data_IF_640349219636
#
_entry.id   IF_640349219636
#
_cell.length_a   1.000
_cell.length_b   1.000
_cell.length_c   1.000
_cell.angle_alpha   90.00
_cell.angle_beta   90.00
_cell.angle_gamma   90.00
#
_symmetry.space_group_name_H-M   'P 1'
#
loop_
_entity.id
_entity.type
_entity.pdbx_description
1 polymer ?
#
# COMPACT_ATOMS: atom_id res chain seq x y z
N UNK A 1 23.67 55.26 -2.82
CA UNK A 1 22.48 55.25 -2.21
C UNK A 1 21.36 54.09 -2.12
N UNK A 2 21.37 54.44 -0.63
CA UNK A 2 20.75 53.08 -0.09
C UNK A 2 19.18 53.50 0.46
N UNK A 3 18.05 52.83 0.03
CA UNK A 3 17.41 53.02 1.03
C UNK A 3 16.33 51.93 0.29
N UNK A 4 14.85 51.58 0.90
CA UNK A 4 14.82 50.69 2.14
C UNK A 4 14.25 49.62 2.24
N UNK A 5 14.17 48.83 2.93
CA UNK A 5 13.35 47.62 3.82
C UNK A 5 11.71 48.06 3.71
N UNK A 6 11.27 46.78 3.49
CA UNK A 6 10.01 46.15 4.19
C UNK A 6 10.05 44.85 4.18
N UNK A 7 10.21 44.44 5.51
CA UNK A 7 9.65 42.98 5.71
C UNK A 7 8.23 42.87 6.74
N UNK A 8 7.37 42.58 5.74
CA UNK A 8 5.90 42.34 6.63
C UNK A 8 6.38 41.65 7.66
N UNK A 9 5.80 42.34 9.07
CA UNK A 9 5.36 41.65 10.25
C UNK A 9 4.76 40.51 10.33
N UNK A 10 5.10 39.17 10.35
CA UNK A 10 3.98 37.95 10.84
C UNK A 10 4.31 38.17 12.57
N UNK A 11 2.73 38.54 13.09
CA UNK A 11 2.99 38.51 14.59
C UNK A 11 2.60 37.23 14.84
N UNK A 12 3.79 36.45 15.46
CA UNK A 12 3.65 35.53 16.23
C UNK A 12 2.73 35.28 17.49
N UNK A 13 1.33 35.04 17.53
CA UNK A 13 1.12 34.84 18.87
C UNK A 13 1.60 33.33 19.55
N UNK A 14 2.76 33.56 20.57
CA UNK A 14 3.27 32.64 21.10
C UNK A 14 2.11 31.96 22.05
N UNK A 15 1.52 31.26 21.90
CA UNK A 15 0.53 30.15 22.47
C UNK A 15 0.78 29.27 22.87
N UNK A 16 2.41 28.69 23.09
CA UNK A 16 2.79 27.51 23.30
C UNK A 16 4.55 27.71 23.91
N UNK A 17 4.67 27.33 25.41
CA UNK A 17 6.18 27.81 25.60
C UNK A 17 7.44 27.35 24.71
N UNK A 18 8.25 27.74 24.13
CA UNK A 18 9.23 27.56 23.71
C UNK A 18 10.09 26.21 24.60
N UNK A 19 9.73 25.47 24.64
CA UNK A 19 11.26 24.48 25.46
C UNK A 19 12.99 24.54 25.11
N UNK A 20 13.47 25.68 25.92
CA UNK A 20 14.64 26.32 25.55
C UNK A 20 15.43 25.55 26.74
N UNK A 21 15.04 23.69 26.66
CA UNK A 21 16.22 23.14 27.62
C UNK A 21 17.14 22.51 26.90
N UNK A 22 18.49 23.19 26.98
CA UNK A 22 19.63 22.52 26.93
C UNK A 22 19.54 20.81 27.79
N UNK A 23 18.95 20.06 26.68
CA UNK A 23 18.76 18.98 27.17
C UNK A 23 20.61 18.28 27.42
N UNK A 24 20.99 17.96 28.40
CA UNK A 24 22.42 17.26 28.83
C UNK A 24 21.75 15.99 28.55
N UNK A 25 22.60 14.97 27.70
CA UNK A 25 22.11 13.61 27.90
C UNK A 25 21.40 12.50 28.99
N UNK A 26 20.70 12.75 29.35
CA UNK A 26 20.47 11.67 30.55
C UNK A 26 20.44 10.21 30.19
N UNK A 27 20.78 9.09 30.91
CA UNK A 27 21.07 7.93 30.36
C UNK A 27 19.46 7.42 30.80
N UNK A 28 19.16 7.47 29.39
CA UNK A 28 17.91 7.00 29.36
C UNK A 28 17.22 5.59 29.81
N UNK A 29 16.43 5.55 30.73
CA UNK A 29 15.95 4.13 30.84
C UNK A 29 15.48 2.74 29.77
N UNK A 30 16.24 1.65 30.20
CA UNK A 30 15.82 0.11 29.19
C UNK A 30 14.67 0.74 28.44
N UNK A 31 13.98 0.80 29.60
CA UNK A 31 11.98 0.55 29.33
C UNK A 31 11.90 1.81 28.26
N UNK A 32 12.00 2.79 28.45
CA UNK A 32 12.25 4.29 27.63
C UNK A 32 12.59 3.80 25.90
N UNK A 33 13.89 3.40 25.63
CA UNK A 33 14.88 2.83 24.83
C UNK A 33 13.44 1.52 24.07
N UNK A 34 13.03 0.91 24.55
CA UNK A 34 12.53 0.18 23.96
C UNK A 34 11.16 0.40 23.72
N UNK A 35 10.41 1.14 24.63
CA UNK A 35 9.28 1.72 24.13
C UNK A 35 9.57 2.87 22.87
N UNK A 36 10.43 3.40 22.46
CA UNK A 36 10.95 4.15 21.25
C UNK A 36 10.70 3.34 19.83
N UNK A 37 11.85 2.09 19.99
CA UNK A 37 11.94 1.68 19.32
C UNK A 37 10.36 0.62 19.28
N UNK A 38 9.73 0.02 19.40
CA UNK A 38 8.27 -0.61 19.59
C UNK A 38 7.56 0.41 18.87
N UNK A 39 7.30 1.59 19.34
CA UNK A 39 6.08 2.39 19.15
C UNK A 39 6.34 4.12 18.54
N UNK A 40 7.34 5.00 17.67
CA UNK A 40 7.74 6.36 17.85
C UNK A 40 7.09 7.54 18.30
N UNK A 41 5.48 7.23 18.29
CA UNK A 41 5.00 8.04 18.73
C UNK A 41 4.18 7.84 20.59
N UNK A 42 5.05 7.11 21.33
CA UNK A 42 5.08 6.36 22.67
C UNK A 42 5.89 7.49 23.62
N UNK A 43 6.60 8.58 23.13
CA UNK A 43 7.43 9.63 23.61
C UNK A 43 6.86 11.01 24.12
N UNK A 44 6.05 10.84 23.25
CA UNK A 44 5.70 12.42 22.67
C UNK A 44 4.42 12.42 23.59
N UNK A 45 3.63 14.05 23.88
CA UNK A 45 2.61 14.51 24.75
C UNK A 45 1.93 13.67 23.77
N UNK A 46 0.60 13.82 25.30
CA UNK A 46 -0.35 12.71 24.68
C UNK A 46 -1.65 13.67 23.62
N UNK A 47 -1.60 14.91 23.26
CA UNK A 47 -2.51 15.48 22.24
C UNK A 47 -1.34 15.46 21.17
N UNK A 48 0.08 15.34 21.05
CA UNK A 48 0.29 14.77 19.83
C UNK A 48 0.21 13.42 19.13
N UNK A 49 0.32 12.38 20.06
CA UNK A 49 -0.09 11.01 19.96
C UNK A 49 -1.78 10.94 19.61
N UNK A 50 -2.37 11.89 20.32
CA UNK A 50 -3.65 11.61 19.46
C UNK A 50 -3.72 11.84 18.06
N UNK A 51 -3.69 13.06 18.20
CA UNK A 51 -3.38 13.96 16.52
C UNK A 51 -2.50 12.80 15.58
N UNK A 52 -1.34 12.15 15.79
CA UNK A 52 -1.18 11.30 14.95
C UNK A 52 -1.80 9.97 14.96
N UNK A 53 -2.54 9.29 15.66
CA UNK A 53 -3.47 8.06 15.79
C UNK A 53 -4.46 8.48 14.76
N UNK A 54 -4.96 9.87 15.28
CA UNK A 54 -6.11 10.52 14.14
C UNK A 54 -5.78 10.24 12.89
N UNK A 55 -4.57 10.49 12.27
CA UNK A 55 -3.77 10.79 10.83
C UNK A 55 -3.45 9.16 10.43
N UNK A 56 -3.08 8.13 11.71
CA UNK A 56 -2.72 6.63 11.33
C UNK A 56 -3.90 6.20 10.93
N UNK A 57 -4.98 6.08 11.47
CA UNK A 57 -6.74 6.34 11.70
C UNK A 57 -6.69 6.22 10.13
N UNK A 58 -7.04 7.34 9.90
CA UNK A 58 -7.42 7.58 8.38
C UNK A 58 -6.30 7.08 7.15
N UNK A 59 -5.18 7.45 7.17
CA UNK A 59 -4.44 7.63 6.11
C UNK A 59 -3.37 5.77 6.05
N UNK A 60 -3.61 5.28 7.46
CA UNK A 60 -2.94 4.23 7.30
C UNK A 60 -4.12 3.04 7.31
N UNK A 61 -5.17 3.41 7.46
CA UNK A 61 -6.16 2.18 7.19
C UNK A 61 -7.11 2.42 5.84
N UNK A 62 -6.65 3.67 5.10
CA UNK A 62 -6.90 3.62 3.73
C UNK A 62 -5.83 2.69 3.31
N UNK A 63 -4.49 3.29 3.33
CA UNK A 63 -3.76 2.47 2.52
C UNK A 63 -3.68 1.18 2.45
N UNK A 64 -3.41 0.61 4.03
CA UNK A 64 -3.55 -0.81 4.05
C UNK A 64 -4.99 -1.54 3.28
N UNK A 65 -6.01 -0.40 3.29
CA UNK A 65 -7.18 -1.24 2.87
C UNK A 65 -7.26 -1.65 1.15
N UNK A 66 -6.45 -0.37 1.13
CA UNK A 66 -6.32 -0.23 -0.60
C UNK A 66 -5.45 -1.01 -0.97
N UNK A 67 -4.20 -1.37 -0.65
CA UNK A 67 -3.38 -2.38 -0.91
C UNK A 67 -3.82 -3.48 -0.57
N UNK A 68 -4.77 -3.96 0.35
CA UNK A 68 -5.06 -5.45 0.58
C UNK A 68 -5.80 -5.29 -0.50
N UNK A 69 -7.02 -4.87 -0.99
CA UNK A 69 -8.17 -5.19 -1.95
C UNK A 69 -7.00 -5.36 -3.08
N UNK A 70 -6.06 -4.37 -3.62
CA UNK A 70 -5.63 -4.96 -4.62
C UNK A 70 -4.85 -6.03 -4.68
N UNK A 71 -4.24 -7.00 -3.92
CA UNK A 71 -3.38 -7.80 -3.79
C UNK A 71 -4.85 -9.26 -3.51
N UNK A 72 -5.51 -8.81 -2.84
CA UNK A 72 -7.07 -9.76 -3.16
C UNK A 72 -7.51 -9.98 -4.53
N UNK A 73 -7.77 -8.85 -5.30
CA UNK A 73 -8.11 -8.77 -6.25
C UNK A 73 -7.72 -9.73 -7.69
N UNK A 74 -5.95 -9.19 -7.21
CA UNK A 74 -4.66 -10.05 -8.10
C UNK A 74 -4.71 -11.59 -8.01
N UNK A 75 -4.94 -12.01 -6.57
CA UNK A 75 -4.91 -13.64 -6.22
C UNK A 75 -6.41 -14.35 -6.70
N UNK A 76 -7.65 -13.10 -6.40
CA UNK A 76 -9.02 -14.02 -6.89
C UNK A 76 -8.52 -14.43 -8.00
N UNK A 77 -7.86 -13.55 -9.11
CA UNK A 77 -7.65 -13.88 -10.69
C UNK A 77 -7.02 -15.09 -10.80
N UNK A 78 -6.15 -14.98 -10.08
CA UNK A 78 -4.74 -16.80 -10.25
C UNK A 78 -6.09 -17.77 -9.37
N UNK A 79 -6.79 -17.46 -8.76
CA UNK A 79 -7.37 -18.67 -8.07
C UNK A 79 -8.51 -19.33 -8.51
N UNK A 80 -9.24 -18.11 -9.50
CA UNK A 80 -10.59 -18.31 -10.25
C UNK A 80 -10.22 -19.09 -11.49
N UNK A 81 -8.89 -18.56 -11.96
CA UNK A 81 -8.44 -19.40 -13.09
C UNK A 81 -8.11 -21.00 -13.37
N UNK A 82 -7.87 -21.37 -11.84
CA UNK A 82 -7.79 -22.81 -11.36
C UNK A 82 -9.48 -23.49 -11.54
N UNK A 83 -9.82 -22.74 -10.87
CA UNK A 83 -11.10 -23.45 -10.00
C UNK A 83 -12.63 -23.47 -11.20
N UNK A 84 -12.21 -23.48 -12.07
CA UNK A 84 -13.24 -23.82 -13.64
C UNK A 84 -13.10 -23.12 -14.73
N UNK A 85 -12.51 -21.65 -14.42
CA UNK A 85 -12.49 -20.29 -15.47
C UNK A 85 -11.75 -21.02 -16.57
N UNK A 86 -10.33 -21.71 -16.33
CA UNK A 86 -9.57 -22.58 -17.44
C UNK A 86 -10.52 -23.48 -18.06
N UNK A 87 -11.52 -24.22 -17.43
CA UNK A 87 -12.58 -25.29 -18.47
C UNK A 87 -13.96 -24.73 -19.20
N UNK A 88 -14.09 -23.45 -18.90
CA UNK A 88 -15.29 -23.09 -19.44
C UNK A 88 -14.74 -21.99 -20.26
N UNK A 89 -13.61 -21.83 -20.37
CA UNK A 89 -13.16 -20.94 -21.22
C UNK A 89 -11.61 -21.55 -21.88
N UNK A 90 -12.23 -21.14 -23.60
CA UNK A 90 -11.55 -22.54 -24.64
C UNK A 90 -10.02 -21.74 -24.48
N UNK A 91 -8.92 -21.59 -23.39
CA UNK A 91 -8.05 -21.17 -23.26
C UNK A 91 -6.58 -22.25 -23.38
N UNK A 92 -6.19 -22.51 -24.78
CA UNK A 92 -5.63 -23.32 -24.76
C UNK A 92 -3.52 -23.28 -24.54
N UNK A 93 -3.04 -23.50 -23.85
CA UNK A 93 -1.27 -23.81 -23.70
C UNK A 93 -0.87 -22.36 -23.32
N UNK A 94 0.13 -21.88 -23.20
CA UNK A 94 1.21 -20.84 -22.70
C UNK A 94 0.26 -19.69 -22.81
N UNK A 95 -1.08 -19.69 -22.93
CA UNK A 95 -2.22 -18.71 -22.73
C UNK A 95 -2.18 -18.66 -21.52
N UNK A 96 -1.85 -18.85 -20.24
CA UNK A 96 -1.29 -18.10 -18.66
C UNK A 96 -1.34 -16.86 -18.98
N UNK A 97 -0.16 -16.63 -19.86
CA UNK A 97 0.31 -14.95 -20.29
C UNK A 97 -0.97 -14.32 -20.94
N UNK A 98 -1.20 -15.05 -21.79
CA UNK A 98 -2.76 -14.28 -22.84
C UNK A 98 -3.52 -14.55 -21.94
N UNK A 99 -3.91 -14.78 -20.55
CA UNK A 99 -5.13 -15.01 -20.17
C UNK A 99 -5.27 -14.18 -18.77
N UNK A 100 -3.83 -13.96 -18.14
CA UNK A 100 -3.94 -12.91 -17.35
C UNK A 100 -3.90 -11.51 -18.33
N UNK A 101 -3.07 -11.52 -19.72
CA UNK A 101 -3.79 -10.91 -20.70
C UNK A 101 -4.82 -10.57 -20.89
N UNK A 102 -5.80 -11.22 -21.20
CA UNK A 102 -7.02 -11.69 -21.60
C UNK A 102 -7.98 -10.95 -20.53
N UNK A 103 -7.76 -11.09 -19.45
CA UNK A 103 -8.32 -9.80 -18.54
C UNK A 103 -7.47 -8.21 -19.18
N UNK A 104 -6.35 -8.37 -19.72
CA UNK A 104 -5.57 -7.12 -20.18
C UNK A 104 -6.08 -7.13 -21.77
N UNK A 105 -6.83 -8.15 -22.23
CA UNK A 105 -7.03 -8.10 -24.21
C UNK A 105 -8.39 -6.85 -23.93
N UNK A 106 -9.27 -6.88 -22.74
CA UNK A 106 -10.37 -5.79 -23.64
C UNK A 106 -9.70 -4.52 -23.20
N UNK A 107 -9.33 -4.52 -24.26
CA UNK A 107 -7.82 -3.36 -24.91
C UNK A 107 -8.34 -1.92 -24.66
N UNK A 108 -9.15 -1.42 -24.29
CA UNK A 108 -9.37 -0.12 -23.92
C UNK A 108 -9.18 -0.46 -22.17
N UNK A 109 -9.62 -1.34 -21.22
CA UNK A 109 -9.69 -1.31 -19.45
C UNK A 109 -8.32 -1.71 -19.01
N UNK A 110 -7.38 -2.30 -19.91
CA UNK A 110 -6.24 -3.01 -19.37
C UNK A 110 -5.00 -1.91 -19.02
N UNK A 111 -5.48 -0.95 -19.70
CA UNK A 111 -4.08 0.19 -20.11
C UNK A 111 -4.83 0.98 -18.89
N UNK A 112 -5.55 1.03 -18.68
CA UNK A 112 -6.63 2.06 -17.56
C UNK A 112 -6.37 1.76 -16.22
N UNK A 113 -6.28 0.19 -16.08
CA UNK A 113 -6.06 -0.26 -14.34
C UNK A 113 -4.79 -0.95 -14.52
N UNK A 114 -4.08 -1.11 -15.51
CA UNK A 114 -2.64 -0.83 -15.17
C UNK A 114 -1.99 0.60 -14.89
N UNK A 115 -2.10 1.15 -15.49
CA UNK A 115 -2.13 2.63 -15.34
C UNK A 115 -2.68 3.24 -13.58
N UNK A 116 -3.66 2.52 -13.29
CA UNK A 116 -4.23 3.25 -12.05
C UNK A 116 -3.40 1.91 -11.16
N UNK A 117 -2.88 0.76 -11.23
CA UNK A 117 -2.48 -0.19 -10.63
C UNK A 117 -0.79 0.22 -10.07
N UNK A 118 -0.27 0.90 -11.52
CA UNK A 118 1.23 1.03 -11.31
C UNK A 118 1.30 2.53 -10.53
N UNK A 119 0.33 3.19 -10.70
CA UNK A 119 0.12 4.48 -10.05
C UNK A 119 0.25 4.63 -8.47
N UNK A 120 -0.63 3.62 -8.19
CA UNK A 120 -0.99 3.44 -6.66
C UNK A 120 -0.05 3.38 -5.34
N UNK A 121 1.06 2.70 -6.37
CA UNK A 121 2.40 2.40 -4.93
C UNK A 121 2.98 3.85 -4.74
N UNK A 122 3.38 4.51 -5.97
CA UNK A 122 4.00 6.13 -5.54
C UNK A 122 3.01 6.69 -4.94
N UNK A 123 1.99 6.67 -5.51
CA UNK A 123 0.94 8.29 -4.98
C UNK A 123 0.24 7.70 -3.57
N UNK A 124 0.33 6.32 -2.96
CA UNK A 124 0.44 6.11 -1.21
C UNK A 124 1.38 6.77 -1.00
N UNK A 125 2.44 6.41 -1.33
CA UNK A 125 3.80 7.09 -0.75
C UNK A 125 4.54 8.27 -0.67
N UNK A 126 3.67 8.92 -1.81
CA UNK A 126 3.88 10.27 -1.90
C UNK A 126 2.62 11.16 -0.69
N UNK A 127 1.70 10.63 -0.49
CA UNK A 127 0.88 10.79 0.69
C UNK A 127 1.25 10.48 1.97
N UNK A 128 2.10 9.36 2.35
CA UNK A 128 2.70 8.95 3.21
C UNK A 128 3.65 9.89 3.89
N UNK A 129 4.65 10.55 2.77
CA UNK A 129 5.59 11.21 2.60
C UNK A 129 5.90 12.48 3.21
N UNK A 130 4.15 13.30 2.40
CA UNK A 130 3.72 14.59 2.74
C UNK A 130 3.38 14.95 4.68
N UNK A 131 2.99 13.78 5.27
CA UNK A 131 2.47 13.47 6.30
C UNK A 131 2.95 13.12 7.32
N UNK A 132 4.35 12.53 7.13
CA UNK A 132 4.66 11.09 7.94
C UNK A 132 6.52 11.63 8.01
N UNK A 133 6.82 12.17 9.19
CA UNK A 133 8.40 12.39 9.40
C UNK A 133 9.30 10.98 8.85
N UNK A 134 10.64 10.79 8.29
CA UNK A 134 11.46 10.04 8.04
C UNK A 134 11.42 8.56 9.04
N UNK A 135 11.38 9.00 10.46
CA UNK A 135 11.46 7.49 11.46
C UNK A 135 9.97 6.87 11.09
N UNK A 136 9.15 7.96 11.34
CA UNK A 136 7.29 6.93 11.26
C UNK A 136 7.48 7.19 10.17
N UNK A 137 7.38 7.07 9.01
CA UNK A 137 7.69 6.65 7.33
C UNK A 137 7.86 5.23 7.31
N UNK A 138 9.11 4.66 7.79
CA UNK A 138 9.64 3.42 7.47
C UNK A 138 8.50 2.36 8.55
N UNK A 139 7.91 2.42 9.50
CA UNK A 139 7.35 1.58 10.47
C UNK A 139 5.90 1.54 9.82
N UNK A 140 5.46 3.05 8.92
CA UNK A 140 4.46 2.61 8.26
C UNK A 140 4.37 2.03 7.25
N UNK A 141 5.44 2.54 6.28
CA UNK A 141 5.39 1.52 5.16
C UNK A 141 5.51 -0.26 5.19
N UNK A 142 6.40 -0.32 6.43
CA UNK A 142 5.83 -2.00 6.92
C UNK A 142 4.63 -2.06 7.12
N UNK A 143 3.86 -1.67 7.78
CA UNK A 143 2.44 -1.88 8.04
C UNK A 143 1.81 -1.81 6.73
N UNK A 144 1.54 -1.25 6.23
CA UNK A 144 1.23 -1.15 4.36
C UNK A 144 2.00 -2.60 3.86
N UNK A 145 2.94 -2.65 3.57
CA UNK A 145 3.79 -3.37 2.50
C UNK A 145 3.14 -4.67 3.49
N UNK A 146 3.28 -5.22 4.72
CA UNK A 146 2.48 -6.44 5.02
C UNK A 146 1.44 -6.78 4.79
N UNK A 147 0.52 -5.66 4.36
CA UNK A 147 -0.94 -5.85 4.00
C UNK A 147 -1.63 -6.53 2.78
N UNK A 148 -0.25 -6.66 1.89
CA UNK A 148 -0.31 -7.23 0.59
C UNK A 148 -0.51 -9.10 0.68
N UNK A 149 0.44 -9.18 2.07
CA UNK A 149 0.50 -10.93 2.53
C UNK A 149 -0.69 -11.15 2.97
N UNK A 150 -1.42 -10.35 3.64
CA UNK A 150 -2.69 -10.42 4.03
C UNK A 150 -3.86 -10.95 3.00
N UNK A 151 -3.89 -10.31 2.33
CA UNK A 151 -4.96 -10.09 1.32
C UNK A 151 -4.44 -11.68 0.43
N UNK A 152 -3.55 -11.52 0.30
CA UNK A 152 -3.13 -12.89 -0.47
C UNK A 152 -3.37 -14.16 0.09
N UNK A 153 -3.02 -14.15 1.19
CA UNK A 153 -3.48 -15.23 2.04
C UNK A 153 -5.16 -15.50 2.48
N UNK A 154 -5.71 -14.22 2.77
CA UNK A 154 -7.07 -14.38 2.22
C UNK A 154 -7.96 -14.83 1.57
N UNK A 155 -7.01 -14.58 0.16
CA UNK A 155 -8.09 -14.61 -1.67
C UNK A 155 -8.16 -16.32 -1.26
N UNK A 156 -7.01 -17.53 -1.11
CA UNK A 156 -7.51 -18.68 -1.05
C UNK A 156 -7.95 -19.50 -0.57
N UNK A 157 -8.50 -18.90 1.04
CA UNK A 157 -9.80 -19.06 1.77
C UNK A 157 -10.98 -18.66 1.66
N UNK A 158 -10.62 -17.35 0.65
CA UNK A 158 -12.49 -17.14 0.06
C UNK A 158 -12.95 -17.66 -0.42
N UNK A 159 -11.72 -18.22 -1.49
CA UNK A 159 -12.60 -19.02 -2.79
C UNK A 159 -12.52 -20.45 -2.07
N UNK A 160 -12.03 -21.45 -1.33
CA UNK A 160 -12.79 -22.36 -0.98
C UNK A 160 -13.85 -22.60 -0.25
N UNK A 161 -13.99 -21.34 0.76
CA UNK A 161 -15.06 -21.22 1.23
C UNK A 161 -16.35 -21.04 -0.20
N UNK A 162 -16.25 -20.08 -0.71
CA UNK A 162 -17.00 -19.68 -2.49
C UNK A 162 -17.42 -21.15 -3.37
N UNK A 163 -16.46 -21.82 -3.39
CA UNK A 163 -16.82 -23.07 -3.53
C UNK A 163 -17.01 -24.30 -3.71
N UNK A 164 -16.67 -24.04 -1.93
CA UNK A 164 -17.48 -25.41 -1.23
C UNK A 164 -19.28 -24.79 -0.87
N UNK A 165 -19.71 -23.83 -0.77
CA UNK A 165 -20.76 -23.31 -0.21
C UNK A 165 -21.75 -22.63 -1.64
N UNK A 166 -21.32 -22.51 -2.85
CA UNK A 166 -21.66 -21.67 -3.64
C UNK A 166 -21.81 -21.86 -5.35
N UNK A 167 -20.98 -22.90 -5.21
CA UNK A 167 -20.85 -23.43 -7.00
C UNK A 167 -21.94 -24.04 -6.99
N UNK A 168 -22.55 -23.72 -8.16
CA UNK A 168 -23.80 -23.92 -8.68
C UNK A 168 -25.26 -23.35 -8.25
N UNK A 169 -24.91 -22.49 -7.42
CA UNK A 169 -25.78 -21.40 -6.85
C UNK A 169 -26.38 -20.26 -7.90
N UNK A 170 -27.80 -20.73 -8.07
CA UNK A 170 -28.23 -19.76 -9.00
C UNK A 170 -27.61 -19.80 -10.55
N UNK A 171 -26.99 -21.40 -10.46
CA UNK A 171 -26.51 -21.60 -11.93
C UNK A 171 -25.17 -20.68 -12.34
N UNK A 172 -24.50 -20.29 -11.22
CA UNK A 172 -23.45 -19.72 -11.68
C UNK A 172 -21.93 -20.04 -10.98
N UNK A 173 -20.92 -20.48 -11.83
CA UNK A 173 -19.90 -21.51 -10.87
C UNK A 173 -18.87 -20.60 -10.34
N UNK A 174 -18.20 -21.21 -8.95
CA UNK A 174 -17.80 -20.85 -7.73
C UNK A 174 -16.67 -19.54 -8.00
N UNK A 175 -16.16 -19.71 -8.88
CA UNK A 175 -15.17 -18.69 -9.38
C UNK A 175 -16.32 -16.85 -9.99
N UNK A 176 -17.09 -17.26 -10.36
CA UNK A 176 -18.08 -16.34 -10.91
C UNK A 176 -18.48 -15.24 -9.47
N UNK A 177 -19.05 -16.30 -8.59
CA UNK A 177 -19.00 -15.81 -7.26
C UNK A 177 -18.08 -15.29 -6.87
N UNK A 178 -16.26 -15.42 -6.53
CA UNK A 178 -15.57 -15.09 -6.18
C UNK A 178 -15.55 -13.30 -6.61
N UNK A 179 -16.06 -12.84 -7.94
CA UNK A 179 -15.78 -11.65 -9.00
C UNK A 179 -17.07 -10.83 -7.82
N UNK A 180 -18.25 -11.32 -7.83
CA UNK A 180 -19.12 -10.71 -7.02
C UNK A 180 -18.36 -10.25 -5.37
N UNK A 181 -18.43 -11.11 -4.62
CA UNK A 181 -18.06 -11.01 -3.16
C UNK A 181 -16.84 -9.71 -3.51
N UNK A 182 -15.96 -9.86 -4.19
CA UNK A 182 -14.62 -8.74 -4.80
C UNK A 182 -15.15 -7.49 -4.71
N UNK A 183 -16.45 -7.29 -6.01
CA UNK A 183 -17.08 -6.18 -5.84
C UNK A 183 -17.34 -5.94 -4.88
N UNK A 184 -18.61 -6.48 -4.30
CA UNK A 184 -19.06 -6.25 -2.56
C UNK A 184 -18.28 -5.83 -1.67
N UNK A 185 -16.82 -6.59 -1.42
CA UNK A 185 -15.74 -5.92 -0.21
C UNK A 185 -15.19 -4.79 -0.58
N UNK A 186 -15.13 -4.50 -2.47
CA UNK A 186 -14.25 -2.95 -2.59
C UNK A 186 -15.00 -2.06 -2.68
N UNK A 187 -16.40 -2.14 -2.46
CA UNK A 187 -17.33 -0.58 -2.89
C UNK A 187 -17.02 0.03 -1.08
N UNK A 188 -17.58 -0.37 0.11
CA UNK A 188 -16.91 0.15 0.76
C UNK A 188 -15.67 0.47 1.26
N UNK A 189 -14.93 0.05 0.66
CA UNK A 189 -13.23 0.41 0.72
C UNK A 189 -13.11 1.60 -0.08
N UNK A 190 -13.69 1.48 -1.32
CA UNK A 190 -13.54 2.66 -2.29
C UNK A 190 -14.35 4.06 -1.52
N UNK A 191 -15.91 3.75 -0.84
CA UNK A 191 -16.19 4.82 -0.22
C UNK A 191 -15.32 5.19 1.01
N UNK A 192 -14.45 4.64 2.13
CA UNK A 192 -13.90 4.58 2.73
C UNK A 192 -12.69 5.60 2.27
N UNK A 193 -12.26 5.36 1.26
CA UNK A 193 -11.05 6.03 0.62
C UNK A 193 -11.15 7.31 0.28
N UNK A 194 -12.94 7.44 -0.29
CA UNK A 194 -12.77 9.73 -0.58
C UNK A 194 -12.94 9.88 0.70
N UNK A 195 -13.39 9.20 1.97
CA UNK A 195 -13.52 10.20 2.95
C UNK A 195 -11.97 9.99 4.12
N UNK A 196 -11.28 8.88 3.84
CA UNK A 196 -10.17 8.98 4.55
C UNK A 196 -8.83 10.31 3.95
N UNK A 197 -8.59 10.00 2.50
CA UNK A 197 -7.30 10.43 1.45
C UNK A 197 -7.78 11.79 2.06
N UNK A 198 -6.84 12.26 2.32
CA UNK A 198 -6.03 13.63 2.48
C UNK A 198 -5.78 13.97 1.39
N UNK A 199 -5.17 15.43 0.81
CA UNK A 199 -4.53 15.88 -0.45
C UNK A 199 -3.03 16.59 0.55
N UNK A 200 -2.42 17.03 0.33
CA UNK A 200 -0.82 17.50 0.06
C UNK A 200 -1.97 18.45 1.45
N UNK A 201 -0.47 18.15 3.22
CA UNK A 201 -1.08 19.45 3.87
C UNK A 201 -1.31 20.71 3.71
N UNK A 202 -0.90 21.59 2.71
CA UNK A 202 -0.83 22.83 2.31
C UNK A 202 -2.59 22.88 1.76
N UNK A 203 -2.71 21.93 0.81
CA UNK A 203 -3.79 22.21 0.58
C UNK A 203 -4.97 21.20 0.61
N UNK A 204 -5.25 20.53 1.98
CA UNK A 204 -6.26 19.29 2.63
C UNK A 204 -7.57 19.62 2.21
N UNK A 205 -8.57 19.41 1.15
CA UNK A 205 -9.97 19.76 1.51
C UNK A 205 -10.32 18.82 3.04
N UNK A 206 -10.23 18.26 3.48
CA UNK A 206 -10.85 17.15 4.39
C UNK A 206 -11.21 17.51 5.37
N UNK A 207 -12.48 17.13 5.63
CA UNK A 207 -13.46 17.51 6.90
C UNK A 207 -13.36 17.05 8.44
N UNK A 208 -12.50 16.12 8.72
CA UNK A 208 -11.48 15.20 9.78
C UNK A 208 -10.77 16.26 10.20
N UNK A 209 -10.49 17.39 9.77
CA UNK A 209 -9.19 17.40 10.51
C UNK A 209 -9.28 19.06 10.13
N UNK A 210 -9.32 19.58 11.62
CA UNK A 210 -9.55 21.04 12.03
C UNK A 210 -8.04 21.88 11.55
N UNK A 211 -8.35 23.52 11.63
CA UNK A 211 -7.72 24.16 10.70
C UNK A 211 -6.27 24.15 11.71
N UNK A 212 -6.95 24.58 13.10
CA UNK A 212 -5.41 24.10 13.92
C UNK A 212 -4.62 23.07 14.02
N UNK A 213 -4.81 21.72 13.59
CA UNK A 213 -4.18 20.27 13.85
C UNK A 213 -3.41 20.80 12.20
N UNK A 214 -3.91 21.37 10.99
CA UNK A 214 -2.97 21.25 9.97
C UNK A 214 -1.80 22.63 10.17
N UNK A 215 -2.31 23.34 10.91
CA UNK A 215 -0.70 24.25 10.95
C UNK A 215 0.07 23.29 11.28
N UNK A 216 -0.33 22.73 12.63
CA UNK A 216 0.85 21.62 13.46
C UNK A 216 1.33 21.00 12.32
N UNK A 217 0.64 19.96 11.50
CA UNK A 217 1.62 19.62 10.75
C UNK A 217 2.70 19.83 9.62
N UNK A 218 1.82 21.16 9.25
CA UNK A 218 2.74 22.17 8.08
C UNK A 218 4.09 22.44 8.98
N UNK A 219 3.91 23.06 10.26
CA UNK A 219 5.08 23.49 10.94
C UNK A 219 6.18 22.41 11.01
N UNK A 220 5.76 20.95 11.47
CA UNK A 220 6.02 20.06 11.79
C UNK A 220 6.90 19.36 10.94
N UNK A 221 6.53 19.31 9.24
CA UNK A 221 6.83 18.77 7.97
C UNK A 221 8.02 19.83 7.47
N UNK A 222 7.70 21.38 7.97
CA UNK A 222 9.07 22.43 8.06
C UNK A 222 10.26 22.15 8.80
N UNK A 223 9.98 22.03 10.10
CA UNK A 223 11.03 21.53 11.07
C UNK A 223 11.72 20.31 10.38
N UNK A 224 11.10 19.22 9.73
CA UNK A 224 11.44 18.15 9.44
C UNK A 224 12.37 18.04 8.12
N UNK A 225 12.95 19.41 7.42
CA UNK A 225 13.16 19.84 6.56
C UNK A 225 12.58 19.18 4.85
N UNK A 226 11.45 19.44 5.48
CA UNK A 226 10.93 18.84 3.78
C UNK A 226 10.09 20.01 3.35
N UNK A 227 10.17 21.12 2.29
CA UNK A 227 9.22 21.80 1.79
C UNK A 227 8.44 20.97 0.74
N UNK A 228 7.02 21.36 1.22
CA UNK A 228 5.82 20.17 0.81
C UNK A 228 5.34 21.31 -0.78
N UNK A 229 5.90 22.47 -0.98
CA UNK A 229 5.86 23.48 -2.51
C UNK A 229 6.72 23.55 -3.39
N UNK A 230 7.77 22.74 -3.63
CA UNK A 230 8.99 22.59 -4.32
C UNK A 230 8.01 21.67 -5.78
N UNK A 231 7.96 23.03 -6.97
CA UNK A 231 7.52 22.97 -8.02
C UNK A 231 8.30 21.48 -8.58
N UNK A 232 7.30 20.80 -9.20
CA UNK A 232 8.25 19.56 -10.51
C UNK A 232 8.82 20.36 -11.40
N UNK A 233 10.15 19.95 -10.99
CA UNK A 233 11.41 21.36 -12.12
C UNK A 233 11.82 19.70 -12.62
N UNK A 234 12.33 19.13 -14.45
CA UNK A 234 13.17 18.62 -14.86
C UNK A 234 14.57 18.79 -14.35
N UNK A 235 15.47 19.82 -13.89
CA UNK A 235 16.13 19.84 -13.19
C UNK A 235 16.57 19.16 -11.85
N UNK A 236 15.33 19.29 -10.98
CA UNK A 236 15.18 18.47 -9.94
C UNK A 236 15.40 16.80 -10.01
N UNK A 237 14.69 16.36 -11.41
CA UNK A 237 14.41 15.19 -11.41
C UNK A 237 15.84 14.68 -12.09
N UNK A 238 16.83 15.28 -12.69
CA UNK A 238 18.05 15.27 -12.91
C UNK A 238 19.21 15.15 -12.14
N UNK A 239 18.45 15.94 -11.18
CA UNK A 239 19.62 15.86 -9.68
C UNK A 239 18.87 14.66 -9.02
N UNK A 240 18.80 14.43 -8.48
CA UNK A 240 17.65 12.77 -8.61
C UNK A 240 18.60 11.88 -8.68
N UNK A 241 18.24 11.60 -10.40
CA UNK A 241 19.07 10.33 -11.11
C UNK A 241 20.42 10.14 -11.35
N UNK A 242 20.91 11.13 -11.43
CA UNK A 242 22.27 11.31 -11.02
C UNK A 242 22.88 11.17 -9.80
N UNK A 243 22.68 11.21 -8.59
CA UNK A 243 22.87 10.21 -7.17
C UNK A 243 22.64 9.12 -7.29
N UNK A 244 24.68 8.36 -7.18
CA UNK A 244 24.44 7.33 -7.08
C UNK A 244 23.49 6.32 -6.24
N UNK A 245 23.18 7.08 -4.97
CA UNK A 245 22.20 6.40 -4.17
C UNK A 245 20.93 5.82 -4.79
N UNK A 246 20.61 6.65 -5.93
CA UNK A 246 19.15 6.33 -6.70
C UNK A 246 19.47 5.04 -7.46
N UNK A 247 20.51 5.01 -7.80
CA UNK A 247 20.90 3.49 -8.86
C UNK A 247 21.13 2.64 -8.03
N UNK A 248 21.67 2.42 -7.04
CA UNK A 248 22.26 1.65 -6.07
C UNK A 248 20.59 1.04 -5.42
N UNK A 249 20.04 1.92 -5.03
CA UNK A 249 18.67 1.58 -4.67
C UNK A 249 17.26 0.95 -5.82
N UNK A 250 17.47 1.50 -7.15
CA UNK A 250 16.77 1.22 -7.99
C UNK A 250 17.28 -0.76 -8.54
N UNK A 251 18.82 -0.61 -8.67
CA UNK A 251 19.38 -2.21 -8.65
C UNK A 251 18.76 -2.85 -7.80
N UNK A 252 19.43 -2.74 -5.86
CA UNK A 252 18.64 -3.64 -5.43
C UNK A 252 17.23 -3.91 -5.12
N UNK A 253 16.43 -2.94 -5.57
CA UNK A 253 14.68 -2.96 -5.79
C UNK A 253 14.50 -3.92 -6.58
N UNK A 254 14.68 -3.56 -7.78
CA UNK A 254 14.89 -4.64 -8.96
C UNK A 254 15.61 -6.32 -8.76
N UNK A 255 16.41 -6.29 -7.90
CA UNK A 255 16.85 -7.40 -7.48
C UNK A 255 15.74 -8.09 -6.70
N UNK A 256 15.30 -7.41 -5.50
CA UNK A 256 14.05 -7.80 -4.83
C UNK A 256 13.04 -8.19 -6.02
N UNK A 257 12.65 -7.10 -6.12
CA UNK A 257 11.30 -7.81 -7.16
C UNK A 257 11.15 -8.85 -8.10
N UNK A 258 12.62 -9.57 -8.56
CA UNK A 258 12.88 -10.72 -9.07
C UNK A 258 13.16 -12.08 -8.42
N UNK A 259 13.62 -11.46 -7.07
CA UNK A 259 13.33 -12.43 -6.35
C UNK A 259 12.23 -13.34 -5.73
N UNK A 260 11.16 -12.65 -5.39
CA UNK A 260 9.91 -12.68 -5.37
C UNK A 260 9.49 -13.52 -6.55
N UNK A 261 9.37 -13.15 -7.43
CA UNK A 261 8.96 -13.99 -8.76
C UNK A 261 9.63 -15.04 -8.87
N UNK A 262 10.56 -15.97 -8.13
CA UNK A 262 10.83 -17.25 -7.95
C UNK A 262 10.21 -18.25 -7.58
N UNK A 263 9.30 -17.67 -6.67
CA UNK A 263 8.70 -18.66 -5.87
C UNK A 263 7.44 -19.18 -7.07
N UNK A 264 7.02 -18.12 -7.75
CA UNK A 264 6.11 -18.25 -8.94
C UNK A 264 6.28 -19.50 -9.76
N UNK A 265 7.66 -19.92 -10.29
CA UNK A 265 8.55 -20.63 -11.17
C UNK A 265 8.28 -21.78 -10.39
N UNK A 266 8.95 -21.94 -9.11
CA UNK A 266 8.89 -23.23 -8.57
C UNK A 266 8.17 -24.01 -8.91
N UNK A 267 6.78 -23.86 -9.17
CA UNK A 267 5.93 -24.88 -9.72
C UNK A 267 6.45 -25.64 -11.05
N UNK A 268 6.55 -24.63 -11.63
CA UNK A 268 6.78 -24.77 -12.90
C UNK A 268 8.12 -26.35 -13.06
N UNK A 269 9.12 -25.35 -12.50
CA UNK A 269 10.64 -26.26 -11.84
C UNK A 269 10.72 -27.61 -11.42
N UNK A 270 9.62 -27.75 -10.54
CA UNK A 270 9.22 -29.29 -10.05
C UNK A 270 8.66 -29.75 -11.40
N UNK A 271 7.75 -29.50 -12.00
CA UNK A 271 6.95 -30.32 -13.08
C UNK A 271 8.01 -30.85 -14.43
N UNK A 272 9.16 -29.86 -13.76
CA UNK A 272 9.84 -30.08 -15.60
C UNK A 272 11.30 -31.20 -14.63
N UNK A 273 11.57 -31.15 -13.90
CA UNK A 273 12.22 -32.39 -13.06
C UNK A 273 11.68 -33.87 -12.47
N UNK A 274 10.16 -34.06 -13.41
CA UNK A 274 9.33 -35.38 -12.97
C UNK A 274 8.55 -35.28 -11.45
N UNK A 275 8.96 -34.46 -10.72
CA UNK A 275 9.06 -34.50 -9.33
C UNK A 275 7.34 -34.21 -8.85
N UNK A 276 6.92 -33.64 -9.18
CA UNK A 276 5.19 -33.07 -9.16
C UNK A 276 4.40 -34.48 -9.50
N UNK A 277 4.37 -35.21 -8.61
CA UNK A 277 3.88 -36.00 -9.11
C UNK A 277 2.36 -35.30 -8.59
N UNK A 278 0.94 -35.00 -10.23
CA UNK A 278 0.25 -34.73 -10.03
C UNK A 278 -1.38 -35.38 -9.24
N UNK A 279 -1.49 -35.17 -8.35
CA UNK A 279 -2.19 -35.94 -7.51
C UNK A 279 -3.45 -35.99 -8.50
N UNK A 280 -3.02 -36.87 -9.10
CA UNK A 280 -4.18 -37.76 -9.80
C UNK A 280 -5.09 -38.22 -9.05
N UNK A 281 -6.82 -37.75 -9.48
CA UNK A 281 -7.72 -37.78 -8.10
C UNK A 281 -8.39 -39.32 -8.64
N UNK A 282 -8.09 -40.00 -9.31
CA UNK A 282 -8.59 -41.14 -10.01
C UNK A 282 -8.46 -42.26 -8.50
N UNK A 283 -7.25 -42.29 -7.55
CA UNK A 283 -7.95 -43.31 -6.52
C UNK A 283 -9.05 -43.10 -5.42
N UNK A 284 -9.29 -41.35 -5.43
CA UNK A 284 -10.11 -41.24 -4.51
C UNK A 284 -11.65 -41.79 -4.97
N UNK A 285 -11.64 -41.29 -6.24
CA UNK A 285 -12.94 -41.46 -7.08
C UNK A 285 -13.43 -43.49 -6.70
N UNK A 286 -12.04 -44.28 -6.51
CA UNK A 286 -12.22 -45.61 -6.59
C UNK A 286 -12.68 -46.00 -5.17
N UNK A 287 -12.75 -44.71 -4.08
CA UNK A 287 -13.16 -45.35 -2.59
C UNK A 287 -14.51 -44.75 -1.97
N UNK A 288 -15.05 -44.45 -3.41
CA UNK A 288 -16.56 -43.79 -3.15
C UNK A 288 -17.31 -44.62 -4.42
N UNK A 289 -17.13 -45.54 -4.75
CA UNK A 289 -18.01 -46.60 -5.56
C UNK A 289 -18.02 -48.16 -4.77
#
# INVERSE_FOLDING_TARGET
MESPTKQAGVVSTNLFPTSNTQDVPSKQSLKKRIREIVWDTLDRSPEERRMIAKLDFFILTWASLAYFSKNLNTNNLSNAYVSGMKEELPVVGNEYQTFTTMWTMLERRAMHVGLAEGTFYPAVHTVLGAWYTKRELAKRSCIFFATAFVGSMFSGYLQAALHDGMDGVHGLSGWRWLFIFDGVITLPMALWAYYALPDLPSNTRVKWLKPEEKEYFLHRMQKAGRDLEEPFTLKGLKRVTMKWHFWVYTTYYTFFICSENIGSYMNLWLKSLNKLVEPTLKPVLRLIR
#
